data_IF_297200329193
#
_entry.id   IF_297200329193
#
_cell.length_a   1.000
_cell.length_b   1.000
_cell.length_c   1.000
_cell.angle_alpha   90.00
_cell.angle_beta   90.00
_cell.angle_gamma   90.00
#
_symmetry.space_group_name_H-M   'P 1'
#
loop_
_entity.id
_entity.type
_entity.pdbx_description
1 polymer ?
#
# COMPACT_ATOMS: atom_id res chain seq x y z
N UNK A 1 14.83 13.95 -8.58
CA UNK A 1 14.55 12.61 -7.83
C UNK A 1 15.81 11.68 -8.19
N UNK A 2 16.83 11.40 -7.43
CA UNK A 2 17.90 10.77 -7.60
C UNK A 2 18.06 9.32 -6.38
N UNK A 3 16.88 9.05 -5.89
CA UNK A 3 16.62 8.15 -4.70
C UNK A 3 15.55 7.65 -4.72
N UNK A 4 14.97 6.96 -5.39
CA UNK A 4 13.65 5.71 -4.98
C UNK A 4 14.18 4.58 -4.84
N UNK A 5 14.73 4.66 -4.03
CA UNK A 5 15.71 3.21 -3.74
C UNK A 5 15.48 1.88 -4.75
N UNK A 6 15.24 2.01 -6.02
CA UNK A 6 15.44 0.77 -6.94
C UNK A 6 16.59 0.58 -7.56
N UNK A 7 17.02 -0.24 -7.48
CA UNK A 7 18.62 -1.40 -8.34
C UNK A 7 18.54 -0.57 -9.75
N UNK A 8 17.57 -0.44 -10.50
CA UNK A 8 17.36 -0.31 -12.19
C UNK A 8 16.40 0.75 -12.31
N UNK A 9 16.46 1.18 -13.43
CA UNK A 9 15.10 2.12 -13.99
C UNK A 9 13.89 1.25 -14.13
N UNK A 10 12.79 1.89 -14.64
CA UNK A 10 11.74 1.19 -14.29
C UNK A 10 11.81 0.29 -15.52
N UNK A 11 12.26 1.01 -16.85
CA UNK A 11 12.07 0.22 -18.16
C UNK A 11 13.21 -0.82 -18.42
N UNK A 12 14.23 -0.61 -17.48
CA UNK A 12 14.88 -1.84 -17.07
C UNK A 12 14.06 -3.05 -16.75
N UNK A 13 13.76 -2.62 -15.40
CA UNK A 13 12.89 -3.31 -14.76
C UNK A 13 11.68 -4.28 -15.62
N UNK A 14 10.72 -3.36 -16.63
CA UNK A 14 9.73 -4.00 -17.50
C UNK A 14 10.82 -4.68 -18.11
N UNK A 15 11.67 -4.29 -18.99
CA UNK A 15 12.61 -5.35 -19.80
C UNK A 15 12.67 -6.98 -19.38
N UNK A 16 13.05 -6.93 -17.92
CA UNK A 16 13.32 -8.29 -17.26
C UNK A 16 12.32 -8.80 -17.44
N UNK A 17 10.92 -8.31 -16.62
CA UNK A 17 9.81 -8.85 -16.20
C UNK A 17 8.70 -9.29 -17.62
N UNK A 18 8.90 -8.71 -19.04
CA UNK A 18 8.20 -8.61 -19.72
C UNK A 18 7.98 -10.00 -20.50
N UNK A 19 8.93 -10.96 -20.33
CA UNK A 19 9.01 -12.55 -21.10
C UNK A 19 8.18 -13.30 -20.37
N UNK A 20 8.10 -12.68 -19.15
CA UNK A 20 7.40 -13.53 -18.12
C UNK A 20 5.90 -13.63 -17.69
N UNK A 21 5.47 -12.23 -18.48
CA UNK A 21 3.72 -11.85 -17.91
C UNK A 21 2.73 -13.14 -18.39
N UNK A 22 2.91 -13.97 -19.74
CA UNK A 22 2.00 -14.80 -19.72
C UNK A 22 1.84 -16.33 -18.72
N UNK A 23 2.88 -16.34 -18.48
CA UNK A 23 3.31 -17.31 -17.27
C UNK A 23 2.44 -16.77 -15.82
N UNK A 24 2.23 -15.94 -15.62
CA UNK A 24 1.10 -15.32 -14.43
C UNK A 24 0.00 -14.97 -14.75
N UNK A 25 -0.61 -15.21 -16.33
CA UNK A 25 -1.99 -15.08 -16.84
C UNK A 25 -2.33 -13.72 -17.35
N UNK A 26 -1.24 -12.41 -17.54
CA UNK A 26 -1.26 -11.53 -17.46
C UNK A 26 -1.26 -11.15 -19.61
N UNK A 27 -2.33 -10.62 -19.80
CA UNK A 27 -3.11 -10.83 -21.10
C UNK A 27 -3.05 -9.80 -22.12
N UNK A 28 -2.99 -8.47 -21.15
CA UNK A 28 -3.19 -7.54 -21.70
C UNK A 28 -2.22 -6.32 -21.02
N UNK A 29 -1.49 -5.17 -21.49
CA UNK A 29 -0.93 -4.02 -20.37
C UNK A 29 -1.40 -3.17 -21.60
N UNK A 30 -2.41 -2.14 -21.28
CA UNK A 30 -3.29 -0.70 -21.80
C UNK A 30 -2.57 0.89 -20.97
N UNK A 31 -2.69 1.85 -21.62
CA UNK A 31 -2.23 2.64 -21.16
C UNK A 31 -4.00 3.56 -21.18
N UNK A 32 -4.50 3.75 -19.97
CA UNK A 32 -6.00 4.48 -19.61
C UNK A 32 -5.70 6.07 -19.09
N UNK A 33 -4.32 7.01 -19.64
CA UNK A 33 -4.21 8.28 -19.32
C UNK A 33 -5.67 9.11 -19.98
N UNK A 34 -5.91 8.70 -20.95
CA UNK A 34 -6.47 9.50 -22.21
C UNK A 34 -7.88 9.44 -21.59
N UNK A 35 -8.62 8.44 -20.86
CA UNK A 35 -9.67 8.27 -20.23
C UNK A 35 -10.18 9.37 -19.31
N UNK A 36 -9.12 10.22 -18.78
CA UNK A 36 -8.99 11.42 -18.27
C UNK A 36 -8.39 12.50 -18.53
N UNK A 37 -9.18 13.61 -18.26
CA UNK A 37 -8.28 14.81 -18.57
C UNK A 37 -7.30 15.69 -18.04
N UNK A 38 -6.65 15.14 -17.01
CA UNK A 38 -5.80 15.18 -15.84
C UNK A 38 -4.71 15.47 -16.67
N UNK A 39 -4.20 14.15 -17.61
CA UNK A 39 -2.62 13.97 -18.02
C UNK A 39 -1.67 13.60 -17.29
N UNK A 40 -2.11 12.85 -16.18
CA UNK A 40 -1.16 12.18 -15.44
C UNK A 40 -1.10 10.61 -15.68
N UNK A 41 -0.02 10.07 -15.98
CA UNK A 41 0.12 8.79 -16.50
C UNK A 41 -0.63 7.68 -15.84
N UNK A 42 -1.10 7.12 -16.29
CA UNK A 42 -2.00 5.65 -15.66
C UNK A 42 -2.20 4.13 -16.52
N UNK A 43 -1.65 3.26 -16.08
CA UNK A 43 -1.51 1.88 -16.78
C UNK A 43 -2.44 1.04 -15.96
N UNK A 44 -2.70 0.46 -16.96
CA UNK A 44 -3.56 -0.96 -16.13
C UNK A 44 -3.26 -2.24 -17.04
N UNK A 45 -3.14 -3.82 -15.69
CA UNK A 45 -2.54 -5.00 -16.59
C UNK A 45 -3.90 -5.44 -16.28
N UNK A 46 -3.83 -6.67 -17.04
CA UNK A 46 -5.19 -7.41 -16.82
C UNK A 46 -4.87 -9.24 -16.65
N UNK A 47 -5.69 -9.77 -15.57
CA UNK A 47 -5.03 -11.33 -15.80
C UNK A 47 -6.32 -11.83 -14.93
N UNK A 48 -7.13 -12.28 -16.63
CA UNK A 48 -7.98 -12.65 -15.85
C UNK A 48 -8.96 -14.14 -15.39
N UNK A 49 -8.12 -14.53 -15.33
CA UNK A 49 -7.99 -15.62 -14.23
C UNK A 49 -7.65 -15.70 -12.72
N UNK A 50 -6.97 -14.47 -12.60
CA UNK A 50 -6.36 -13.94 -10.87
C UNK A 50 -7.57 -14.65 -9.96
N UNK A 51 -6.66 -15.15 -8.63
CA UNK A 51 -7.95 -15.46 -7.50
C UNK A 51 -8.16 -14.58 -6.96
N UNK A 52 -7.70 -13.68 -7.21
CA UNK A 52 -8.36 -12.10 -6.61
C UNK A 52 -8.82 -10.80 -7.21
N UNK A 53 -8.32 -9.67 -7.32
CA UNK A 53 -8.73 -8.96 -8.17
C UNK A 53 -7.84 -9.19 -9.61
N UNK A 54 -8.70 -8.74 -11.10
CA UNK A 54 -8.09 -8.99 -12.01
C UNK A 54 -7.28 -8.18 -12.80
N UNK A 55 -7.52 -6.83 -12.28
CA UNK A 55 -6.34 -5.87 -12.57
C UNK A 55 -5.79 -5.20 -11.83
N UNK A 56 -4.68 -5.15 -12.03
CA UNK A 56 -3.30 -4.28 -11.24
C UNK A 56 -3.26 -2.56 -11.99
N UNK A 57 -3.58 -1.82 -11.14
CA UNK A 57 -3.59 -0.36 -11.55
C UNK A 57 -2.24 0.41 -11.52
N UNK A 58 -1.11 1.13 -12.31
CA UNK A 58 0.07 1.30 -12.20
C UNK A 58 0.28 3.12 -12.66
N UNK A 59 0.80 3.83 -11.63
CA UNK A 59 0.87 5.42 -11.46
C UNK A 59 2.51 5.35 -11.82
N UNK A 60 2.33 6.53 -12.24
CA UNK A 60 3.50 7.13 -12.55
C UNK A 60 3.91 8.63 -13.04
N UNK A 61 4.97 9.26 -13.16
CA UNK A 61 5.57 10.63 -13.26
C UNK A 61 6.02 10.68 -15.25
N UNK A 62 6.06 9.39 -15.45
CA UNK A 62 6.40 9.04 -17.06
C UNK A 62 5.25 7.82 -17.38
N UNK A 63 5.20 7.58 -18.66
CA UNK A 63 4.48 5.96 -19.62
C UNK A 63 5.25 5.03 -19.10
N UNK A 64 6.32 5.37 -18.75
CA UNK A 64 7.24 4.06 -18.41
C UNK A 64 7.40 3.37 -17.01
N UNK A 65 7.40 4.91 -16.04
CA UNK A 65 7.37 3.98 -14.66
C UNK A 65 5.42 3.83 -14.53
N UNK A 66 4.61 4.27 -14.91
CA UNK A 66 3.67 4.13 -14.56
C UNK A 66 3.34 2.25 -15.27
N UNK A 67 3.89 2.09 -16.21
CA UNK A 67 3.58 0.84 -17.11
C UNK A 67 4.29 -0.04 -16.47
N UNK A 68 5.45 0.27 -15.84
CA UNK A 68 6.35 -0.35 -15.00
C UNK A 68 5.49 -1.01 -13.85
N UNK A 69 4.72 0.19 -13.05
CA UNK A 69 4.06 -0.25 -11.53
C UNK A 69 3.14 -0.82 -12.28
N UNK A 70 2.22 -1.10 -12.84
CA UNK A 70 1.01 -2.14 -13.36
C UNK A 70 1.35 -3.17 -13.58
N UNK A 71 2.43 -3.32 -14.11
CA UNK A 71 3.00 -4.92 -14.62
C UNK A 71 3.64 -5.59 -13.46
N UNK A 72 4.38 -4.77 -12.29
CA UNK A 72 4.54 -5.46 -11.21
C UNK A 72 3.83 -5.49 -10.19
N UNK A 73 2.60 -4.77 -9.78
CA UNK A 73 1.86 -5.18 -9.50
C UNK A 73 0.90 -5.90 -9.58
N UNK A 74 0.80 -6.20 -10.88
CA UNK A 74 0.34 -7.44 -11.53
C UNK A 74 1.02 -8.67 -10.97
N UNK A 75 2.38 -8.78 -11.18
CA UNK A 75 3.06 -9.84 -10.96
C UNK A 75 3.21 -10.27 -9.39
N UNK A 76 3.12 -9.12 -8.56
CA UNK A 76 2.96 -9.22 -7.46
C UNK A 76 1.40 -10.28 -6.58
N UNK A 77 0.39 -9.54 -7.30
CA UNK A 77 -0.60 -10.25 -6.72
C UNK A 77 -0.96 -11.59 -7.49
N UNK A 78 -0.58 -11.84 -9.07
CA UNK A 78 -0.52 -13.07 -9.40
C UNK A 78 0.73 -13.94 -8.79
N UNK A 79 1.83 -13.59 -8.17
CA UNK A 79 2.64 -14.60 -7.26
C UNK A 79 1.99 -15.04 -5.73
N UNK A 80 1.02 -14.18 -5.40
CA UNK A 80 0.59 -14.05 -3.87
C UNK A 80 -1.05 -14.71 -3.92
N UNK A 81 -0.90 -15.24 -5.48
CA UNK A 81 -2.39 -16.04 -5.55
C UNK A 81 -1.84 -17.92 -5.07
N UNK A 82 -0.11 -18.06 -5.63
CA UNK A 82 0.35 -18.85 -5.81
C UNK A 82 1.73 -19.10 -5.24
N UNK A 83 1.68 -18.80 -4.13
CA UNK A 83 3.06 -18.31 -3.25
C UNK A 83 4.12 -19.76 -3.64
N UNK A 84 5.50 -19.33 -3.99
CA UNK A 84 6.52 -20.09 -3.78
C UNK A 84 7.33 -20.61 -2.48
N UNK A 85 6.64 -19.88 -1.29
CA UNK A 85 7.78 -19.96 -0.12
C UNK A 85 7.66 -21.53 0.64
N UNK A 86 8.37 -22.09 1.37
CA UNK A 86 8.87 -23.17 1.97
C UNK A 86 7.22 -23.25 2.94
N UNK A 87 6.22 -24.30 3.11
CA UNK A 87 5.76 -24.78 3.94
C UNK A 87 6.19 -26.15 5.15
N UNK A 88 5.42 -25.64 6.05
CA UNK A 88 5.62 -26.91 7.18
C UNK A 88 4.07 -27.28 7.34
N UNK A 89 3.79 -28.56 7.65
CA UNK A 89 2.84 -29.50 8.35
C UNK A 89 3.23 -28.95 9.81
N UNK A 90 2.49 -28.45 10.70
CA UNK A 90 2.86 -28.86 12.15
C UNK A 90 1.82 -28.23 12.73
N UNK A 91 1.62 -28.64 14.60
CA UNK A 91 1.18 -27.69 15.70
C UNK A 91 1.35 -26.76 16.13
N UNK A 92 1.38 -26.01 16.88
CA UNK A 92 2.29 -25.37 17.74
C UNK A 92 3.09 -25.54 18.92
N UNK A 93 2.96 -26.90 19.43
CA UNK A 93 3.36 -27.52 20.20
C UNK A 93 4.51 -28.56 19.59
N UNK A 94 4.36 -28.89 18.27
CA UNK A 94 5.90 -29.43 17.24
C UNK A 94 6.68 -28.66 17.09
N UNK A 95 5.90 -26.90 16.45
CA UNK A 95 7.38 -26.07 16.51
C UNK A 95 7.97 -25.53 17.50
N UNK A 96 7.17 -25.10 19.01
CA UNK A 96 7.66 -24.89 20.27
C UNK A 96 8.62 -25.87 20.76
N UNK A 97 8.83 -27.63 20.48
CA UNK A 97 9.73 -28.17 20.87
C UNK A 97 10.82 -28.59 20.01
N UNK A 98 10.52 -28.08 19.02
CA UNK A 98 11.45 -28.26 17.69
C UNK A 98 12.69 -26.80 18.33
N UNK A 99 11.87 -25.79 18.95
CA UNK A 99 12.75 -24.78 19.41
C UNK A 99 12.58 -23.19 17.97
N UNK A 100 11.48 -23.78 17.60
CA UNK A 100 11.32 -22.63 16.53
C UNK A 100 10.22 -21.51 17.21
N UNK A 101 10.58 -20.32 16.73
CA UNK A 101 9.77 -19.14 17.14
C UNK A 101 8.37 -18.97 16.05
N UNK A 102 7.56 -18.96 17.07
CA UNK A 102 5.77 -18.45 15.99
C UNK A 102 4.98 -17.17 16.37
N UNK A 103 4.51 -16.54 15.39
CA UNK A 103 3.61 -15.74 15.42
C UNK A 103 2.60 -16.18 14.83
N UNK A 104 1.13 -16.07 15.80
CA UNK A 104 -0.09 -16.77 15.16
C UNK A 104 -1.13 -16.12 14.41
N UNK A 105 -0.59 -14.67 14.25
CA UNK A 105 -0.48 -13.07 13.57
C UNK A 105 -2.12 -13.03 13.93
N UNK A 106 -2.88 -13.14 15.44
CA UNK A 106 -3.87 -13.38 15.79
C UNK A 106 -4.87 -12.10 15.36
N UNK A 107 -4.45 -10.56 15.57
CA UNK A 107 -4.29 -9.35 14.78
C UNK A 107 -5.44 -9.34 13.03
N UNK A 108 -4.49 -10.89 12.58
CA UNK A 108 -5.28 -10.54 11.12
C UNK A 108 -6.59 -12.15 11.16
N UNK A 109 -6.81 -12.55 12.34
CA UNK A 109 -8.22 -13.55 12.16
C UNK A 109 -9.08 -12.73 11.47
N UNK A 110 -9.88 -13.39 10.66
CA UNK A 110 -11.28 -13.00 9.84
C UNK A 110 -12.61 -12.80 10.97
N UNK A 111 -13.57 -12.10 10.40
CA UNK A 111 -14.47 -11.61 11.19
C UNK A 111 -14.98 -13.40 11.33
N UNK A 112 -15.38 -13.86 13.10
CA UNK A 112 -15.83 -15.36 13.19
C UNK A 112 -14.79 -16.37 13.20
N UNK A 113 -13.79 -15.94 12.65
CA UNK A 113 -12.28 -17.23 12.92
C UNK A 113 -12.15 -17.41 14.66
N UNK A 114 -11.51 -18.83 15.01
CA UNK A 114 -11.17 -18.87 15.72
C UNK A 114 -9.40 -18.94 15.68
N UNK A 115 -8.73 -19.05 16.96
CA UNK A 115 -7.30 -18.42 17.31
C UNK A 115 -7.08 -20.23 16.38
N UNK A 116 -5.80 -20.07 16.54
CA UNK A 116 -5.05 -21.07 16.25
C UNK A 116 -4.90 -22.53 17.29
N UNK A 117 -5.34 -23.48 17.61
CA UNK A 117 -5.06 -24.16 18.88
C UNK A 117 -3.90 -24.97 19.05
N UNK A 118 -3.43 -25.58 19.94
CA UNK A 118 -1.88 -25.79 20.38
C UNK A 118 -1.57 -27.27 19.63
N UNK A 119 -2.66 -27.66 19.49
CA UNK A 119 -2.46 -28.98 18.67
C UNK A 119 -2.72 -29.41 16.98
N UNK A 120 -3.62 -27.87 16.65
CA UNK A 120 -3.72 -28.13 15.66
C UNK A 120 -3.02 -28.39 14.27
N UNK A 121 -2.76 -29.41 13.84
CA UNK A 121 -2.43 -29.32 12.39
C UNK A 121 -2.43 -28.38 11.08
N UNK A 122 -1.90 -27.46 10.86
CA UNK A 122 -2.09 -26.14 9.62
C UNK A 122 -0.51 -26.50 9.05
N UNK A 123 -0.87 -25.44 7.78
CA UNK A 123 0.77 -25.36 7.20
C UNK A 123 1.09 -23.73 7.64
N UNK A 124 2.51 -24.07 8.04
CA UNK A 124 3.30 -23.07 8.46
C UNK A 124 4.40 -22.80 7.53
N UNK A 125 4.53 -21.50 7.64
CA UNK A 125 5.81 -20.76 6.28
C UNK A 125 6.68 -20.08 7.18
N UNK A 126 7.99 -20.34 6.85
CA UNK A 126 9.27 -19.67 7.40
C UNK A 126 9.49 -17.82 6.76
N UNK A 127 9.79 -17.82 7.65
CA UNK A 127 9.09 -16.01 7.75
C UNK A 127 10.49 -15.19 8.21
N UNK A 128 10.99 -13.80 7.71
CA UNK A 128 12.31 -13.31 8.41
C UNK A 128 11.68 -12.31 9.34
N UNK A 129 12.26 -12.33 10.60
CA UNK A 129 11.96 -11.49 11.33
C UNK A 129 13.32 -10.50 11.49
N UNK A 130 12.64 -9.17 11.02
CA UNK A 130 13.68 -7.90 10.89
C UNK A 130 14.01 -7.41 12.27
N UNK A 131 13.07 -7.22 13.21
CA UNK A 131 13.50 -6.91 14.42
C UNK A 131 14.71 -7.77 14.97
N UNK A 132 14.50 -9.03 15.10
CA UNK A 132 15.61 -10.54 15.37
C UNK A 132 16.41 -10.26 14.49
N UNK A 133 16.50 -10.57 13.66
CA UNK A 133 17.44 -10.85 12.51
C UNK A 133 17.24 -12.31 12.28
N UNK A 134 15.92 -13.21 12.50
CA UNK A 134 15.85 -14.56 12.74
C UNK A 134 14.63 -15.21 11.84
N UNK A 135 14.64 -16.51 11.78
CA UNK A 135 13.62 -17.02 11.22
C UNK A 135 12.38 -17.26 12.41
N UNK A 136 11.71 -17.10 11.54
CA UNK A 136 9.67 -17.42 12.24
C UNK A 136 9.05 -17.44 11.64
N UNK A 137 7.95 -18.71 12.41
CA UNK A 137 7.13 -19.74 11.91
C UNK A 137 5.70 -18.30 11.81
N UNK A 138 5.08 -18.15 11.04
CA UNK A 138 3.79 -17.60 10.56
C UNK A 138 3.02 -18.58 9.60
N UNK A 139 1.40 -18.62 9.76
CA UNK A 139 0.56 -19.57 8.81
C UNK A 139 0.33 -18.86 7.96
N UNK A 140 0.30 -20.26 6.84
CA UNK A 140 0.58 -19.69 5.40
C UNK A 140 -0.77 -19.41 5.05
N UNK A 141 -1.60 -19.35 5.36
CA UNK A 141 -3.46 -19.03 5.16
C UNK A 141 -3.33 -17.64 5.77
N UNK A 142 -2.48 -16.94 6.02
CA UNK A 142 -2.57 -15.29 6.21
C UNK A 142 -1.81 -15.12 5.01
N UNK A 143 -0.56 -15.64 4.07
CA UNK A 143 0.10 -15.04 3.40
C UNK A 143 -0.75 -14.88 1.98
N UNK A 144 -1.45 -15.69 1.50
CA UNK A 144 -2.09 -16.16 0.39
C UNK A 144 -2.97 -14.91 -0.30
N UNK A 145 -3.10 -14.34 -1.36
CA UNK A 145 -4.17 -13.74 -1.51
C UNK A 145 -5.04 -14.13 -2.63
N UNK A 146 -5.46 -15.25 -1.85
CA UNK A 146 -6.88 -15.75 -2.84
C UNK A 146 -7.93 -16.14 -2.06
N UNK A 147 -9.17 -14.85 -2.99
CA UNK A 147 -10.30 -14.55 -2.68
C UNK A 147 -11.28 -15.84 -3.08
N UNK A 148 -10.72 -16.76 -3.71
CA UNK A 148 -11.56 -18.00 -3.79
C UNK A 148 -12.28 -18.68 -3.17
N UNK A 149 -11.37 -18.35 -1.83
CA UNK A 149 -11.97 -19.38 0.05
C UNK A 149 -13.05 -18.53 0.01
N UNK A 150 -14.42 -19.30 0.51
CA UNK A 150 -15.91 -18.58 1.26
C UNK A 150 -15.40 -18.17 2.85
N UNK A 151 -14.70 -19.30 3.57
CA UNK A 151 -14.52 -18.99 4.90
C UNK A 151 -12.77 -18.86 5.50
N UNK A 152 -12.08 -17.74 4.43
CA UNK A 152 -10.55 -17.68 5.35
C UNK A 152 -10.47 -17.52 6.76
N UNK A 153 -9.92 -18.24 7.12
CA UNK A 153 -9.29 -18.07 8.43
C UNK A 153 -8.53 -17.07 9.07
N UNK A 154 -8.03 -16.07 7.99
CA UNK A 154 -6.91 -15.04 8.17
C UNK A 154 -7.86 -14.14 6.97
N UNK A 155 -7.46 -12.93 7.44
CA UNK A 155 -8.27 -11.80 6.34
C UNK A 155 -7.31 -11.46 5.31
N UNK A 156 -7.54 -11.81 4.16
CA UNK A 156 -6.96 -11.83 2.80
C UNK A 156 -7.02 -10.74 2.15
N UNK A 157 -5.89 -9.93 2.33
CA UNK A 157 -5.73 -8.95 1.84
C UNK A 157 -3.99 -9.09 1.23
N UNK A 158 -3.77 -7.50 0.89
CA UNK A 158 -2.65 -7.23 -0.28
C UNK A 158 -2.09 -6.22 1.07
N UNK A 159 -2.66 -6.19 2.15
CA UNK A 159 -1.39 -5.41 2.70
C UNK A 159 -0.28 -6.07 2.83
N UNK A 160 0.72 -5.35 2.95
CA UNK A 160 2.17 -5.52 2.78
C UNK A 160 2.21 -6.33 1.83
N UNK A 161 1.85 -6.54 0.91
CA UNK A 161 2.06 -7.24 -0.07
C UNK A 161 3.00 -6.00 -1.00
N UNK A 162 4.36 -6.54 -1.92
CA UNK A 162 4.98 -5.50 -2.35
C UNK A 162 5.88 -6.36 -3.57
N UNK A 163 6.35 -5.80 -4.51
CA UNK A 163 7.73 -6.26 -5.45
C UNK A 163 8.45 -5.32 -5.57
N UNK A 164 9.66 -5.53 -5.96
CA UNK A 164 10.92 -5.01 -6.43
C UNK A 164 12.08 -5.74 -7.75
N UNK A 165 12.91 -4.91 -7.95
CA UNK A 165 13.94 -5.86 -8.16
C UNK A 165 14.75 -6.76 -7.00
N UNK A 166 14.78 -6.48 -6.19
CA UNK A 166 15.68 -7.16 -5.37
C UNK A 166 14.44 -7.13 -4.19
N UNK A 167 15.28 -7.92 -2.97
CA UNK A 167 14.41 -8.58 -1.86
C UNK A 167 14.32 -7.02 -0.94
N UNK A 168 15.00 -6.40 -0.59
CA UNK A 168 15.21 -5.29 0.23
C UNK A 168 14.43 -3.99 -0.36
N UNK A 169 14.13 -3.65 -2.00
CA UNK A 169 13.47 -2.80 -2.55
C UNK A 169 11.74 -3.72 -2.26
N UNK A 170 11.92 -4.62 -2.48
CA UNK A 170 10.57 -5.41 -1.98
C UNK A 170 9.89 -5.03 -0.67
N UNK A 171 10.63 -5.67 0.58
CA UNK A 171 10.50 -5.56 2.21
C UNK A 171 10.44 -3.88 2.18
N UNK A 172 11.20 -3.41 2.01
CA UNK A 172 11.08 -1.48 2.42
C UNK A 172 10.03 -1.01 1.36
N UNK A 173 9.36 -1.53 0.51
CA UNK A 173 8.46 -1.02 -0.20
C UNK A 173 6.97 -1.38 0.91
N UNK A 174 6.76 -2.84 1.05
CA UNK A 174 5.51 -3.60 2.07
C UNK A 174 5.90 -2.88 3.34
N UNK A 175 6.63 -2.94 3.94
CA UNK A 175 6.97 -2.24 5.24
C UNK A 175 6.34 -0.22 4.69
N UNK A 176 6.81 0.41 4.15
CA UNK A 176 6.30 1.88 3.93
C UNK A 176 4.51 1.39 3.69
N UNK A 177 4.26 0.52 2.63
CA UNK A 177 2.51 0.40 2.71
C UNK A 177 2.28 0.24 4.01
N UNK A 178 2.64 -0.80 4.74
CA UNK A 178 2.07 -0.53 5.94
C UNK A 178 2.24 0.23 7.27
N UNK A 179 3.34 1.54 6.55
CA UNK A 179 2.96 2.58 7.82
C UNK A 179 2.31 4.01 6.95
N UNK A 180 2.52 3.72 5.87
CA UNK A 180 1.37 4.71 5.18
C UNK A 180 -0.15 4.15 5.27
N UNK A 181 -0.49 2.69 5.77
CA UNK A 181 -2.30 2.46 6.05
C UNK A 181 -2.62 2.66 7.50
N UNK A 182 -1.17 2.34 8.57
CA UNK A 182 -0.73 2.82 10.37
C UNK A 182 -1.45 4.32 9.97
N UNK A 183 -0.74 5.29 9.68
CA UNK A 183 -0.97 6.81 9.20
C UNK A 183 -2.05 7.43 8.95
N UNK A 184 -2.81 6.76 8.21
CA UNK A 184 -3.99 7.03 7.36
C UNK A 184 -5.46 6.67 8.08
N UNK A 185 -5.22 5.53 9.41
CA UNK A 185 -6.19 5.18 9.82
C UNK A 185 -5.95 5.86 10.93
N UNK A 186 -4.74 5.84 11.66
CA UNK A 186 -4.42 7.30 12.63
C UNK A 186 -5.11 8.57 12.35
N UNK A 187 -5.25 8.71 11.39
CA UNK A 187 -5.25 9.87 11.04
C UNK A 187 -7.23 10.42 10.35
N UNK A 188 -7.49 8.49 10.15
CA UNK A 188 -8.97 8.88 10.16
C UNK A 188 -9.72 8.85 11.64
N UNK A 189 -9.54 8.17 12.55
CA UNK A 189 -9.99 7.96 13.92
C UNK A 189 -9.58 9.42 14.74
N UNK A 190 -8.61 9.90 14.39
CA UNK A 190 -8.47 10.95 14.84
C UNK A 190 -9.24 12.41 14.99
N UNK A 191 -9.76 12.64 16.17
CA UNK A 191 -9.99 14.41 15.89
C UNK A 191 -10.52 15.01 14.78
N UNK A 192 -11.69 15.79 14.43
CA UNK A 192 -11.80 16.51 13.04
C UNK A 192 -11.34 17.83 13.17
N UNK A 193 -10.61 18.49 13.91
CA UNK A 193 -9.65 19.62 14.22
C UNK A 193 -8.70 19.13 13.68
N UNK A 194 -7.47 17.96 14.56
CA UNK A 194 -6.37 17.97 13.38
C UNK A 194 -6.17 17.10 12.64
N UNK A 195 -7.41 16.80 11.93
CA UNK A 195 -7.52 16.35 10.32
C UNK A 195 -7.37 17.83 9.24
N UNK A 196 -8.22 18.42 9.99
CA UNK A 196 -7.57 20.07 9.32
C UNK A 196 -6.18 20.42 9.47
N UNK A 197 -5.49 20.69 10.33
CA UNK A 197 -4.36 21.33 11.37
C UNK A 197 -2.97 21.01 10.39
N UNK A 198 -2.96 19.84 9.73
CA UNK A 198 -1.65 19.74 8.35
C UNK A 198 -1.84 20.08 7.26
N UNK A 199 -2.50 20.88 6.79
CA UNK A 199 -3.07 20.87 5.36
C UNK A 199 -1.36 21.42 4.90
N UNK A 200 -1.35 20.80 3.86
CA UNK A 200 0.33 21.18 3.17
C UNK A 200 -0.03 21.80 1.74
N UNK A 201 0.81 23.35 1.71
CA UNK A 201 1.04 24.20 0.64
C UNK A 201 0.96 23.56 -0.70
N UNK A 202 0.32 23.10 -1.70
CA UNK A 202 1.00 22.69 -2.91
C UNK A 202 1.98 23.59 -3.45
N UNK A 203 1.69 24.93 -3.24
CA UNK A 203 2.93 25.89 -3.75
C UNK A 203 4.05 26.19 -3.07
N UNK A 204 4.18 25.45 -1.99
CA UNK A 204 5.77 25.25 -1.01
C UNK A 204 6.33 23.59 -1.70
N UNK A 205 6.09 23.42 -2.95
CA UNK A 205 6.75 21.89 -3.14
C UNK A 205 7.70 22.43 -4.34
N UNK A 206 8.99 22.24 -4.23
CA UNK A 206 10.09 22.62 -4.95
C UNK A 206 10.37 21.66 -6.40
N UNK A 207 10.04 20.53 -5.79
CA UNK A 207 10.23 19.65 -6.48
C UNK A 207 9.82 19.88 -8.09
N UNK A 208 10.37 19.61 -9.40
CA UNK A 208 9.85 20.08 -10.67
C UNK A 208 9.03 18.82 -11.10
N UNK A 209 9.17 17.29 -10.63
CA UNK A 209 8.35 16.30 -11.50
C UNK A 209 6.82 15.97 -10.74
N UNK A 210 6.69 16.68 -9.52
CA UNK A 210 5.71 17.39 -8.30
C UNK A 210 4.95 18.09 -9.11
N UNK A 211 5.75 19.34 -9.39
CA UNK A 211 4.80 20.65 -10.02
C UNK A 211 4.24 20.47 -11.33
N UNK A 212 5.06 19.22 -12.37
CA UNK A 212 4.32 19.50 -13.39
C UNK A 212 3.06 18.09 -13.07
N UNK A 213 2.97 17.71 -12.15
CA UNK A 213 1.40 16.84 -11.75
C UNK A 213 0.89 17.92 -11.21
N UNK A 214 1.08 18.72 -10.28
CA UNK A 214 0.43 19.63 -9.86
C UNK A 214 -0.55 21.11 -10.76
N UNK A 215 0.40 21.57 -11.70
CA UNK A 215 0.23 22.10 -13.08
C UNK A 215 -0.99 21.01 -14.32
N UNK A 216 -0.63 20.25 -14.48
CA UNK A 216 -2.14 19.21 -14.94
C UNK A 216 -3.00 18.82 -14.15
N UNK A 217 -3.08 18.98 -13.10
CA UNK A 217 -4.37 18.98 -12.41
C UNK A 217 -4.91 20.21 -12.03
N UNK A 218 -4.51 21.45 -12.29
CA UNK A 218 -4.65 22.48 -11.89
C UNK A 218 -5.79 23.13 -12.87
N UNK A 219 -4.49 22.56 -14.30
CA UNK A 219 -5.20 23.00 -15.58
C UNK A 219 -6.25 22.40 -15.63
N UNK A 220 -6.26 21.04 -15.32
CA UNK A 220 -7.52 20.28 -15.83
C UNK A 220 -8.91 20.71 -14.74
N UNK A 221 -8.84 21.54 -14.26
CA UNK A 221 -9.79 22.39 -13.23
C UNK A 221 -10.19 21.23 -11.96
N UNK A 222 -9.46 20.71 -11.21
CA UNK A 222 -9.40 20.38 -10.25
C UNK A 222 -8.93 20.83 -8.92
N UNK A 223 -9.50 20.58 -7.80
CA UNK A 223 -8.74 20.83 -6.11
C UNK A 223 -7.75 19.97 -6.00
N UNK A 224 -6.86 20.24 -5.19
CA UNK A 224 -6.26 19.13 -4.46
C UNK A 224 -5.71 19.64 -3.11
N UNK A 225 -6.15 19.15 -2.17
CA UNK A 225 -5.87 18.93 -0.56
C UNK A 225 -4.65 18.03 -0.51
N UNK A 226 -3.84 18.35 0.15
CA UNK A 226 -2.68 17.52 0.75
C UNK A 226 -2.47 17.49 2.39
N UNK A 227 -2.63 16.80 2.80
CA UNK A 227 -2.47 16.72 4.29
C UNK A 227 -1.26 16.14 4.62
N UNK A 228 -0.47 16.51 5.76
CA UNK A 228 0.52 15.99 6.31
C UNK A 228 0.00 14.74 7.40
N UNK A 229 0.19 13.21 7.13
CA UNK A 229 -0.57 12.19 8.43
C UNK A 229 0.32 11.89 8.99
N UNK A 230 1.64 12.02 8.88
CA UNK A 230 2.95 11.79 9.76
C UNK A 230 2.55 11.32 10.79
N UNK A 231 2.62 10.08 11.30
CA UNK A 231 2.11 9.67 12.54
C UNK A 231 3.57 9.69 13.72
N UNK A 232 3.35 9.37 14.99
CA UNK A 232 4.44 9.40 15.89
C UNK A 232 5.26 8.21 15.56
N UNK A 233 5.73 7.83 14.28
CA UNK A 233 6.51 7.03 13.98
C UNK A 233 7.72 7.60 13.16
N UNK A 234 7.33 8.95 13.46
CA UNK A 234 8.19 10.13 12.43
C UNK A 234 8.64 9.54 10.59
N UNK A 235 7.70 8.61 10.27
CA UNK A 235 8.20 8.65 8.89
C UNK A 235 6.87 9.48 7.72
N UNK A 236 7.34 10.06 6.78
CA UNK A 236 6.66 10.86 5.83
C UNK A 236 5.71 10.39 5.13
N UNK A 237 4.56 10.64 6.08
CA UNK A 237 3.01 10.08 5.28
C UNK A 237 1.91 11.15 4.61
N UNK A 238 2.09 10.95 3.64
CA UNK A 238 0.99 12.47 3.01
C UNK A 238 -0.67 11.64 2.56
N UNK A 239 -1.69 12.28 2.72
CA UNK A 239 -2.87 11.92 2.01
C UNK A 239 -3.16 13.26 1.12
N UNK A 240 -3.77 12.72 0.13
CA UNK A 240 -4.09 13.46 -1.50
C UNK A 240 -5.77 13.97 -1.49
N UNK A 241 -6.31 14.46 -1.53
CA UNK A 241 -7.95 14.40 -1.78
C UNK A 241 -8.00 15.31 -2.87
N UNK A 242 -8.70 14.48 -4.39
CA UNK A 242 -8.68 15.22 -5.57
C UNK A 242 -10.10 15.43 -6.00
N UNK A 243 -10.39 16.24 -6.36
CA UNK A 243 -11.77 16.57 -6.57
C UNK A 243 -12.23 17.94 -7.76
N UNK A 244 -13.14 17.57 -9.06
CA UNK A 244 -13.01 18.55 -9.97
C UNK A 244 -13.77 19.83 -9.02
N UNK A 245 -13.54 20.95 -9.57
CA UNK A 245 -13.94 22.34 -9.64
C UNK A 245 -14.81 22.68 -9.65
N UNK A 246 -16.07 23.18 -8.95
CA UNK A 246 -17.61 23.31 -8.97
C UNK A 246 -18.05 23.47 -7.97
N UNK A 247 -19.31 23.17 -7.98
CA UNK A 247 -20.69 23.10 -6.92
C UNK A 247 -20.15 21.77 -6.12
N UNK A 248 -19.78 21.70 -4.88
CA UNK A 248 -19.62 20.88 -3.75
C UNK A 248 -20.99 19.93 -3.89
N UNK A 249 -22.34 20.56 -3.78
CA UNK A 249 -23.62 19.92 -3.50
C UNK A 249 -23.77 19.07 -4.80
N UNK A 250 -23.33 18.91 -5.70
CA UNK A 250 -23.34 18.24 -6.61
C UNK A 250 -22.53 16.67 -6.54
N UNK A 251 -21.20 16.79 -5.81
CA UNK A 251 -20.56 15.66 -5.90
C UNK A 251 -20.84 14.47 -5.60
N UNK A 252 -20.62 13.81 -6.30
CA UNK A 252 -20.84 12.50 -5.34
C UNK A 252 -19.57 11.30 -5.31
N UNK A 253 -19.40 10.12 -4.65
CA UNK A 253 -18.68 9.75 -3.76
C UNK A 253 -17.35 9.53 -5.05
N UNK A 254 -17.59 9.02 -5.99
CA UNK A 254 -16.58 8.40 -7.23
C UNK A 254 -15.93 10.26 -7.49
N UNK A 255 -16.76 11.13 -7.33
CA UNK A 255 -15.62 12.13 -7.97
C UNK A 255 -14.92 13.02 -7.07
N UNK A 256 -14.95 12.40 -5.64
CA UNK A 256 -13.98 12.88 -4.46
C UNK A 256 -12.70 11.52 -4.62
N UNK A 257 -11.77 11.53 -5.13
CA UNK A 257 -10.36 10.62 -5.03
C UNK A 257 -9.60 10.63 -3.96
N UNK A 258 -8.68 9.71 -3.26
CA UNK A 258 -8.30 9.81 -2.66
C UNK A 258 -6.60 9.22 -2.49
N UNK A 259 -5.56 9.52 -2.45
CA UNK A 259 -4.40 8.17 -2.54
C UNK A 259 -3.33 8.93 -1.30
N UNK A 260 -3.00 8.29 -0.99
CA UNK A 260 -2.05 8.10 -0.13
C UNK A 260 -0.20 7.52 -0.30
N UNK A 261 0.72 8.25 0.15
CA UNK A 261 2.01 7.84 0.19
C UNK A 261 2.97 8.13 1.68
N UNK A 262 3.67 7.00 1.71
CA UNK A 262 4.58 6.92 2.65
C UNK A 262 5.81 7.24 1.97
N UNK A 263 6.76 8.09 2.62
CA UNK A 263 8.44 7.38 2.15
C UNK A 263 9.52 8.37 2.91
N UNK A 264 10.36 7.67 3.04
CA UNK A 264 11.60 8.06 3.85
C UNK A 264 12.08 9.63 3.28
N UNK A 265 11.62 10.07 2.01
CA UNK A 265 11.32 11.27 1.65
C UNK A 265 9.67 11.83 1.21
N UNK A 266 9.69 13.23 2.14
CA UNK A 266 8.74 14.12 1.67
C UNK A 266 8.16 13.87 0.31
N UNK A 267 9.06 14.67 -0.40
CA UNK A 267 9.07 14.47 -2.18
C UNK A 267 8.35 13.50 -2.76
N UNK A 268 8.61 12.37 -2.44
CA UNK A 268 8.59 11.07 -2.89
C UNK A 268 6.88 10.35 -2.40
N UNK A 269 7.27 10.95 -0.83
CA UNK A 269 5.70 10.28 -0.49
C UNK A 269 4.41 11.48 -0.71
N UNK A 270 4.89 12.78 -1.26
CA UNK A 270 3.69 13.45 -2.09
C UNK A 270 3.56 13.22 -3.42
N UNK A 271 4.92 12.75 -4.30
CA UNK A 271 4.45 12.25 -5.29
C UNK A 271 3.78 10.68 -5.57
N UNK A 272 3.59 9.75 -4.34
CA UNK A 272 2.88 8.60 -4.60
C UNK A 272 1.57 9.40 -3.95
N UNK A 273 1.63 9.69 -2.91
CA UNK A 273 0.35 10.26 -2.98
C UNK A 273 -1.02 11.08 -3.68
N UNK A 274 0.02 11.88 -5.04
CA UNK A 274 -1.11 12.85 -5.65
C UNK A 274 -1.19 11.58 -6.75
N UNK A 275 -0.23 10.99 -7.38
CA UNK A 275 -0.40 9.66 -8.48
C UNK A 275 -1.35 8.77 -7.89
N UNK A 276 -1.33 8.66 -6.87
CA UNK A 276 -2.40 7.96 -5.99
C UNK A 276 -3.81 8.21 -6.22
N UNK A 277 -4.30 9.13 -5.59
CA UNK A 277 -5.44 10.36 -5.98
C UNK A 277 -6.20 10.24 -7.17
N UNK A 278 -4.82 10.37 -8.23
CA UNK A 278 -5.15 10.36 -9.92
C UNK A 278 -5.30 9.13 -10.14
N UNK A 279 -4.83 7.51 -10.11
CA UNK A 279 -5.17 6.73 -9.96
C UNK A 279 -6.32 6.02 -9.89
N UNK A 280 -6.77 6.20 -8.30
CA UNK A 280 -8.32 5.96 -8.16
C UNK A 280 -9.30 6.44 -8.92
N UNK A 281 -8.97 7.94 -8.94
CA UNK A 281 -10.05 8.28 -10.34
C UNK A 281 -10.01 7.58 -11.57
N UNK A 282 -8.89 6.81 -12.23
CA UNK A 282 -9.33 6.47 -12.91
C UNK A 282 -9.86 5.00 -12.84
N UNK A 283 -9.63 4.17 -11.94
CA UNK A 283 -10.34 3.36 -11.34
C UNK A 283 -11.37 3.38 -11.31
N UNK A 284 -12.39 4.58 -11.08
CA UNK A 284 -14.00 4.46 -11.47
C UNK A 284 -14.35 5.39 -12.84
N UNK A 285 -13.36 5.73 -13.14
CA UNK A 285 -13.43 6.12 -14.68
C UNK A 285 -13.19 5.09 -15.96
N UNK A 286 -12.50 3.83 -15.37
CA UNK A 286 -12.37 3.12 -16.68
C UNK A 286 -13.20 1.98 -15.90
N UNK A 287 -14.00 2.05 -15.25
CA UNK A 287 -14.57 0.85 -14.51
C UNK A 287 -14.79 -0.46 -14.97
N UNK A 288 -13.44 -0.66 -14.97
CA UNK A 288 -13.04 -2.03 -15.36
C UNK A 288 -13.15 -3.26 -14.18
N UNK A 289 -13.29 -2.41 -13.02
CA UNK A 289 -13.08 -3.68 -11.69
C UNK A 289 -13.98 -3.95 -11.05
N UNK A 290 -14.76 -5.26 -11.13
CA UNK A 290 -15.58 -6.32 -10.60
C UNK A 290 -16.12 -5.73 -8.93
N UNK A 291 -15.32 -5.17 -8.41
CA UNK A 291 -16.02 -4.29 -7.17
C UNK A 291 -16.59 -3.20 -7.10
N UNK A 292 -16.78 -2.74 -8.28
CA UNK A 292 -17.55 -1.49 -8.51
C UNK A 292 -19.16 -1.44 -8.71
N UNK A 293 -19.89 -1.64 -7.91
CA UNK A 293 -20.89 -1.62 -7.76
C UNK A 293 -21.89 0.08 -7.91
N UNK A 294 -23.05 -0.19 -8.72
CA UNK A 294 -23.37 0.92 -8.96
C UNK A 294 -24.08 2.16 -8.11
N UNK A 295 -24.24 1.60 -7.02
CA UNK A 295 -24.74 2.68 -5.44
C UNK A 295 -23.17 3.53 -5.28
N UNK A 296 -22.24 3.29 -5.42
CA UNK A 296 -20.99 3.86 -5.21
C UNK A 296 -20.96 5.01 -6.16
N UNK A 297 -21.58 5.29 -7.52
CA UNK A 297 -21.91 6.16 -8.55
C UNK A 297 -23.14 7.41 -8.09
N UNK A 298 -23.98 6.58 -7.39
CA UNK A 298 -25.54 7.38 -6.79
C UNK A 298 -24.66 8.52 -5.57
N UNK A 299 -24.16 7.06 -4.76
CA UNK A 299 -23.65 8.07 -3.46
C UNK A 299 -23.04 9.41 -3.31
N UNK A 300 -23.67 10.22 -2.97
CA UNK A 300 -23.06 11.28 -2.77
C UNK A 300 -21.69 11.63 -1.72
N UNK A 301 -20.71 13.01 -1.96
CA UNK A 301 -19.57 12.71 -1.25
C UNK A 301 -20.00 13.21 0.12
N UNK A 302 -18.96 12.78 0.90
CA UNK A 302 -19.14 12.65 2.07
C UNK A 302 -18.83 14.31 2.60
N UNK A 303 -19.38 14.97 3.69
CA UNK A 303 -19.23 16.61 3.86
C UNK A 303 -17.96 16.97 4.53
N UNK A 304 -17.71 15.88 5.43
CA UNK A 304 -16.38 15.85 6.02
C UNK A 304 -15.33 16.17 4.94
N UNK A 305 -15.44 15.20 3.97
CA UNK A 305 -13.86 15.51 3.37
C UNK A 305 -14.37 16.55 2.34
N UNK A 306 -15.35 17.03 1.87
CA UNK A 306 -15.16 18.55 0.94
C UNK A 306 -14.99 19.57 2.17
N UNK A 307 -15.21 19.77 3.69
CA UNK A 307 -14.68 20.58 4.41
C UNK A 307 -13.35 20.81 4.38
N UNK A 308 -12.51 20.13 3.90
CA UNK A 308 -11.15 19.72 4.38
C UNK A 308 -10.28 20.30 3.29
N UNK A 309 -11.29 20.60 1.88
CA UNK A 309 -10.78 21.51 0.55
C UNK A 309 -10.53 23.06 1.36
N UNK A 310 -11.53 23.15 2.39
CA UNK A 310 -11.56 24.55 3.20
C UNK A 310 -10.45 24.77 4.07
N UNK A 311 -9.72 24.07 4.99
CA UNK A 311 -8.61 24.14 5.39
C UNK A 311 -7.45 24.74 5.52
N UNK A 312 -7.11 25.65 6.20
CA UNK A 312 -5.74 26.49 5.68
C UNK A 312 -4.76 26.05 5.83
N UNK A 313 -4.02 26.14 4.77
CA UNK A 313 -2.21 25.72 4.88
C UNK A 313 -1.46 26.34 5.79
N UNK A 314 -1.02 25.57 6.34
CA UNK A 314 -0.33 25.68 7.73
C UNK A 314 1.12 25.21 8.03
N UNK A 315 1.53 23.82 6.67
CA UNK A 315 2.22 22.63 7.09
C UNK A 315 3.26 23.09 5.30
N UNK A 316 4.65 23.39 5.57
CA UNK A 316 4.92 23.52 4.19
C UNK A 316 6.16 22.04 4.30
N UNK A 317 5.97 21.30 2.71
CA UNK A 317 6.66 19.95 2.76
C UNK A 317 7.77 19.43 3.38
N UNK A 318 8.79 20.59 3.69
CA UNK A 318 10.19 20.79 3.88
C UNK A 318 10.08 20.56 5.21
N UNK A 319 8.62 20.87 6.32
CA UNK A 319 9.04 20.54 7.54
C UNK A 319 8.98 19.04 7.73
N UNK A 320 8.16 17.89 7.12
CA UNK A 320 8.18 16.75 7.02
C UNK A 320 9.36 16.30 7.63
N UNK A 321 9.48 14.76 8.04
CA UNK A 321 10.76 14.52 8.34
C UNK A 321 11.43 13.88 6.95
N UNK A 322 12.71 13.72 7.24
CA UNK A 322 13.57 13.28 5.99
C UNK A 322 14.30 12.47 6.73
N UNK A 323 14.79 10.95 6.39
CA UNK A 323 15.46 10.14 6.52
C UNK A 323 16.33 9.57 5.27
N UNK A 324 17.71 10.45 4.61
CA UNK A 324 19.00 10.06 4.77
C UNK A 324 18.98 8.65 4.14
N UNK A 325 19.40 8.08 2.95
CA UNK A 325 19.45 6.64 2.98
C UNK A 325 20.25 6.47 1.86
N UNK A 326 21.75 5.57 1.82
CA UNK A 326 22.66 5.43 0.28
C UNK A 326 21.86 4.26 -0.63
N UNK A 327 21.35 3.26 -0.18
CA UNK A 327 20.78 1.81 -0.71
C UNK A 327 19.67 1.52 -0.12
N UNK A 328 18.60 0.98 -1.20
CA UNK A 328 17.68 -0.09 -0.56
C UNK A 328 17.63 -0.53 0.89
N UNK A 329 19.29 -1.39 0.96
CA UNK A 329 19.44 -1.85 1.84
C UNK A 329 19.16 -0.97 3.44
N UNK A 330 20.26 0.38 3.10
CA UNK A 330 20.35 1.41 4.00
C UNK A 330 19.22 1.69 4.62
N UNK A 331 18.45 2.16 3.49
CA UNK A 331 16.75 2.44 3.83
C UNK A 331 16.20 1.97 4.49
N UNK A 332 15.37 0.39 4.54
CA UNK A 332 15.43 -0.78 5.04
C UNK A 332 15.37 -0.85 6.54
N UNK A 333 16.96 -1.01 6.85
CA UNK A 333 17.60 -0.71 7.90
C UNK A 333 17.05 0.54 8.94
N UNK A 334 17.26 1.21 8.36
CA UNK A 334 17.07 2.76 9.20
C UNK A 334 15.29 2.67 9.09
N UNK A 335 14.64 2.37 8.52
CA UNK A 335 12.96 2.12 8.85
C UNK A 335 12.70 0.90 9.54
N UNK A 336 12.95 0.17 9.81
CA UNK A 336 13.13 -1.28 10.50
C UNK A 336 13.66 -0.55 12.17
N UNK A 337 14.75 0.24 12.51
CA UNK A 337 15.40 1.04 13.28
C UNK A 337 14.48 2.08 13.89
N UNK A 338 14.04 2.69 12.99
CA UNK A 338 13.06 3.48 13.34
C UNK A 338 11.75 3.01 14.09
N UNK A 339 11.09 2.13 13.43
CA UNK A 339 9.49 1.27 13.91
C UNK A 339 9.93 0.41 15.68
N UNK A 340 11.01 0.29 15.51
CA UNK A 340 11.36 -0.78 16.88
C UNK A 340 11.86 0.72 17.87
N UNK A 341 12.26 2.03 17.52
CA UNK A 341 12.38 2.88 18.59
C UNK A 341 10.85 3.28 18.63
N UNK A 342 9.64 3.47 17.99
CA UNK A 342 8.09 3.50 18.20
C UNK A 342 8.15 2.61 18.91
N UNK A 343 8.56 1.52 19.06
CA UNK A 343 8.14 0.21 19.58
C UNK A 343 7.35 -0.90 18.98
N UNK A 344 7.29 -0.82 17.55
CA UNK A 344 7.02 -1.49 16.77
C UNK A 344 8.70 -2.80 16.24
N UNK A 345 8.28 -3.64 16.76
CA UNK A 345 8.72 -5.02 16.69
C UNK A 345 8.55 -6.28 16.48
N UNK A 346 7.42 -6.19 15.88
CA UNK A 346 6.85 -7.62 15.03
C UNK A 346 6.80 -7.27 13.74
N UNK A 347 7.94 -7.26 13.22
CA UNK A 347 8.35 -7.19 11.71
C UNK A 347 8.39 -8.17 11.03
N UNK A 348 7.89 -8.95 10.09
CA UNK A 348 7.61 -9.99 9.48
C UNK A 348 8.14 -9.95 7.82
N UNK A 349 8.96 -10.77 6.98
CA UNK A 349 9.02 -10.80 5.44
C UNK A 349 9.17 -11.67 5.00
N UNK A 350 8.31 -12.43 4.36
CA UNK A 350 8.65 -13.43 3.66
C UNK A 350 8.71 -13.39 2.00
N UNK A 351 9.60 -14.04 0.88
CA UNK A 351 9.87 -14.14 0.15
C UNK A 351 8.96 -15.21 -1.12
N UNK A 352 7.83 -14.40 -1.90
CA UNK A 352 7.37 -15.13 -2.66
C UNK A 352 7.43 -16.16 -3.80
N UNK A 353 8.54 -15.15 -4.16
CA UNK A 353 8.83 -15.32 -5.88
C UNK A 353 9.02 -16.53 -6.04
N UNK A 354 8.86 -16.76 -7.91
CA UNK A 354 9.34 -18.38 -7.81
C UNK A 354 11.02 -17.65 -8.22
N UNK A 355 11.82 -18.91 -8.29
CA UNK A 355 13.28 -18.39 -8.69
C UNK A 355 13.66 -18.06 -10.15
N UNK A 356 13.00 -18.46 -10.55
CA UNK A 356 12.55 -18.12 -12.27
C UNK A 356 12.74 -16.54 -12.60
N UNK A 357 11.54 -15.74 -11.48
CA UNK A 357 10.93 -14.82 -11.92
C UNK A 357 12.28 -13.26 -11.58
N UNK A 358 13.31 -12.33 -12.30
CA UNK A 358 14.10 -11.77 -12.11
C UNK A 358 13.48 -10.26 -11.39
N UNK A 359 12.69 -10.71 -9.92
CA UNK A 359 12.51 -10.01 -9.40
C UNK A 359 11.68 -10.86 -8.27
N UNK A 360 11.86 -9.55 -6.87
CA UNK A 360 11.04 -10.51 -5.82
C UNK A 360 9.89 -10.02 -5.53
N UNK A 361 8.88 -10.51 -4.68
CA UNK A 361 7.77 -10.31 -4.58
C UNK A 361 7.42 -11.13 -3.00
N UNK A 362 7.47 -10.21 -2.17
CA UNK A 362 7.25 -10.43 -0.59
C UNK A 362 5.86 -10.25 -0.06
N UNK A 363 5.81 -10.79 1.23
CA UNK A 363 4.47 -10.21 2.06
C UNK A 363 5.38 -10.02 3.01
N UNK A 364 5.01 -8.73 3.53
CA UNK A 364 5.34 -7.88 5.01
C UNK A 364 4.25 -8.06 5.91
N UNK A 365 4.15 -8.18 6.81
CA UNK A 365 3.43 -8.26 7.80
C UNK A 365 4.08 -7.34 9.69
N UNK A 366 3.44 -6.69 9.56
CA UNK A 366 3.16 -5.93 11.21
C UNK A 366 2.58 -5.52 11.57
N UNK A 367 1.70 -6.80 12.35
CA UNK A 367 0.63 -6.99 13.30
C UNK A 367 -0.02 -5.69 14.28
N UNK A 368 1.29 -5.02 15.28
CA UNK A 368 1.19 -3.81 15.83
C UNK A 368 0.83 -2.31 15.03
N UNK A 369 1.01 -2.65 13.66
CA UNK A 369 0.40 -1.47 13.00
C UNK A 369 -1.26 -1.26 12.41
N UNK A 370 -1.79 -0.06 12.38
CA UNK A 370 -2.97 -0.70 11.82
C UNK A 370 -3.44 -0.68 10.69
N UNK A 371 -4.20 -1.27 10.32
CA UNK A 371 -4.79 -2.04 9.34
C UNK A 371 -5.83 -0.99 8.75
N UNK A 372 -6.31 -1.05 7.71
CA UNK A 372 -7.27 -0.50 6.62
C UNK A 372 -8.66 -0.96 7.05
N UNK A 373 -9.93 -1.10 6.60
CA UNK A 373 -11.23 -1.40 6.76
C UNK A 373 -11.09 -2.26 6.35
N UNK A 374 -11.73 -3.56 6.86
CA UNK A 374 -11.40 -5.29 6.13
C UNK A 374 -12.35 -6.31 7.12
N UNK A 375 -12.45 -7.30 6.35
CA UNK A 375 -13.23 -8.50 7.64
C UNK A 375 -12.01 -9.07 8.20
N UNK A 376 -11.65 -8.37 9.25
CA UNK A 376 -10.84 -8.41 10.56
C UNK A 376 -12.02 -8.44 11.83
N UNK A 377 -11.79 -10.21 12.52
CA UNK A 377 -12.11 -9.88 13.77
C UNK A 377 -11.95 -8.71 14.79
N UNK A 378 -10.50 -7.85 14.82
CA UNK A 378 -9.86 -6.59 15.30
C UNK A 378 -10.39 -5.71 13.98
N UNK A 379 -11.15 -4.63 14.61
CA UNK A 379 -11.33 -3.54 13.08
C UNK A 379 -10.01 -2.66 13.66
N UNK A 380 -9.83 -2.17 14.86
CA UNK A 380 -8.95 -1.14 15.23
C UNK A 380 -7.97 -2.16 16.22
N UNK A 381 -6.68 -1.62 16.00
CA UNK A 381 -5.72 -2.20 16.68
C UNK A 381 -5.06 -0.99 17.88
N UNK A 382 -3.96 -1.63 18.36
CA UNK A 382 -4.23 -0.84 19.73
C UNK A 382 -3.51 0.43 19.91
N UNK A 383 -3.50 1.51 18.80
CA UNK A 383 -2.96 2.46 18.34
C UNK A 383 -3.78 3.23 18.10
N UNK A 384 -4.57 3.25 17.10
CA UNK A 384 -6.05 3.85 17.59
C UNK A 384 -7.01 3.84 18.07
N UNK A 385 -7.20 2.55 19.08
CA UNK A 385 -7.35 3.19 20.74
C UNK A 385 -6.86 3.70 21.30
N UNK A 386 -5.38 4.15 21.46
CA UNK A 386 -4.96 4.84 22.56
C UNK A 386 -4.78 6.19 21.72
N UNK A 387 -5.46 6.51 20.46
CA UNK A 387 -5.40 7.78 19.67
C UNK A 387 -6.80 8.48 20.30
N UNK A 388 -7.91 7.19 20.09
CA UNK A 388 -9.22 7.69 20.25
C UNK A 388 -10.06 7.97 21.60
N UNK A 389 -8.47 8.12 22.50
CA UNK A 389 -9.06 8.55 24.00
C UNK A 389 -8.22 9.64 24.60
N UNK A 390 -7.52 10.02 23.47
CA UNK A 390 -6.90 11.53 23.93
C UNK A 390 -7.79 12.22 22.98
#
# INVERSE_FOLDING_TARGET
MSNNFRACPPGETLSRVWPHLGRFGITRVGRQTELDRIGIPVWCAYAPNSRAIVIAQGKGLDDVSAKTSAVMEAIERSVATQPYCSTLMASLNDLAASGHATDCLEDLLAIGAQPIEAMEQIRWSQAHDLAKNASIFVPFEAIHLDRTHVRPRFWVSSDGLASGNTWHEAVLHGLLERVERDACVLWNVGEPAHRHERRIDPYSIEDEGIREMLEKIFSADFDLALFDVTSDLAVASIVALLRPKGDDGSLRYVDLTMGAGASLSPELAAARAVSEAVQSRMTFIAGARDDLVPELFSRRADPAHLQLFRARCTTNLSELPTMSAVSAQDALDRLVETLLGGGIDQLYAIELAPEWLPASVVKVFAPQLEHPDGDRRIRLGSRALSKGFL
#
